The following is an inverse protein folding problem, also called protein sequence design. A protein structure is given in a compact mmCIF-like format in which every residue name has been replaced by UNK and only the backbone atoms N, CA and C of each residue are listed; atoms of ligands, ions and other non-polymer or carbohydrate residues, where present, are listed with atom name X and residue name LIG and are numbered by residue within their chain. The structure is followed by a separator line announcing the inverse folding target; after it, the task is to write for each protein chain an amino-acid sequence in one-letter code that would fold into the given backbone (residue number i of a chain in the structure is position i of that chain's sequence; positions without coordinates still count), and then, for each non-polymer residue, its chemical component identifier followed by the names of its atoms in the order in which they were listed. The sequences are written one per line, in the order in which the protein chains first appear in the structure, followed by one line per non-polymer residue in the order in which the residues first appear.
data_IF_502067382380
#
_entry.id   IF_502067382380
#
_cell.length_a   1.000
_cell.length_b   1.000
_cell.length_c   1.000
_cell.angle_alpha   90.00
_cell.angle_beta   90.00
_cell.angle_gamma   90.00
#
_symmetry.space_group_name_H-M   'P 1'
#
loop_
_entity.id
_entity.type
_entity.pdbx_description
1 polymer ?
#
# COMPACT_ATOMS: atom_id res chain seq x y z
N UNK A 1 -40.35 -8.51 -13.55
CA UNK A 1 -39.75 -7.41 -12.89
C UNK A 1 -38.38 -8.41 -11.54
N UNK A 2 -38.16 -9.34 -11.92
CA UNK A 2 -37.36 -9.69 -11.35
C UNK A 2 -35.46 -9.84 -11.76
N UNK A 3 -35.75 -9.48 -12.83
CA UNK A 3 -33.85 -9.01 -13.91
C UNK A 3 -33.92 -7.63 -13.21
N UNK A 4 -34.49 -6.64 -12.98
CA UNK A 4 -34.19 -5.27 -13.03
C UNK A 4 -33.72 -5.19 -10.96
N UNK A 5 -34.52 -6.26 -10.36
CA UNK A 5 -34.35 -5.91 -9.22
C UNK A 5 -32.78 -6.97 -8.79
N UNK A 6 -32.61 -8.07 -9.48
CA UNK A 6 -31.42 -8.56 -9.55
C UNK A 6 -30.06 -7.76 -10.05
N UNK A 7 -30.24 -6.28 -10.47
CA UNK A 7 -29.39 -5.76 -11.09
C UNK A 7 -29.44 -4.72 -10.44
N UNK A 8 -30.22 -4.43 -9.82
CA UNK A 8 -30.22 -3.50 -8.29
C UNK A 8 -29.45 -3.87 -7.25
N UNK A 9 -29.35 -4.53 -7.19
CA UNK A 9 -29.10 -5.48 -5.89
C UNK A 9 -26.93 -5.69 -6.05
N UNK A 10 -27.16 -6.41 -7.43
CA UNK A 10 -26.11 -6.84 -7.95
C UNK A 10 -24.85 -5.05 -7.60
N UNK A 11 -25.61 -4.29 -8.28
CA UNK A 11 -24.99 -2.97 -8.33
C UNK A 11 -24.55 -2.39 -6.94
N UNK A 12 -26.10 -2.81 -5.62
CA UNK A 12 -25.55 -2.15 -4.84
C UNK A 12 -24.67 -2.71 -4.21
N UNK A 13 -24.04 -4.37 -4.00
CA UNK A 13 -23.38 -5.17 -3.90
C UNK A 13 -21.87 -4.73 -4.24
N UNK A 14 -21.82 -4.45 -5.70
CA UNK A 14 -20.92 -3.69 -6.39
C UNK A 14 -20.32 -2.50 -5.54
N UNK A 15 -21.17 -1.94 -5.48
CA UNK A 15 -20.91 -0.40 -4.76
C UNK A 15 -20.30 -0.60 -3.57
N UNK A 16 -20.57 -1.44 -2.91
CA UNK A 16 -20.31 -1.58 -1.16
C UNK A 16 -18.94 -2.36 -1.28
N UNK A 17 -18.85 -3.75 -2.15
CA UNK A 17 -17.19 -4.06 -2.43
C UNK A 17 -16.13 -2.78 -2.83
N UNK A 18 -17.21 -1.77 -4.10
CA UNK A 18 -16.09 -0.71 -4.24
C UNK A 18 -15.67 0.25 -3.09
N UNK A 19 -16.02 0.50 -2.33
CA UNK A 19 -16.23 1.17 -0.98
C UNK A 19 -15.05 0.59 -0.11
N UNK A 20 -15.12 -0.96 0.03
CA UNK A 20 -14.47 -1.54 1.24
C UNK A 20 -12.97 -1.52 0.51
N UNK A 21 -12.82 -1.80 -1.17
CA UNK A 21 -11.59 -2.08 -2.11
C UNK A 21 -11.08 -0.49 -2.11
N UNK A 22 -11.70 0.10 -1.71
CA UNK A 22 -11.07 1.86 -1.77
C UNK A 22 -10.54 2.27 -0.24
N UNK A 23 -11.35 1.46 0.49
CA UNK A 23 -10.53 1.61 1.94
C UNK A 23 -9.25 0.94 2.09
N UNK A 24 -9.51 -0.34 1.46
CA UNK A 24 -8.04 -1.30 1.84
C UNK A 24 -7.44 -0.46 0.85
N UNK A 25 -7.43 -0.08 -0.09
CA UNK A 25 -6.23 0.77 -1.23
C UNK A 25 -5.20 2.01 -0.48
N UNK A 26 -6.62 2.63 0.45
CA UNK A 26 -5.79 3.72 1.26
C UNK A 26 -5.14 2.75 2.80
N UNK A 27 -5.48 1.72 3.35
CA UNK A 27 -4.97 1.70 4.33
C UNK A 27 -3.46 1.15 4.11
N UNK A 28 -3.31 0.33 2.66
CA UNK A 28 -1.90 0.04 1.84
C UNK A 28 -1.48 1.50 2.00
N UNK A 29 -1.54 2.35 1.21
CA UNK A 29 -1.31 3.52 0.80
C UNK A 29 -0.88 4.28 2.41
N UNK A 30 -1.09 4.25 3.07
CA UNK A 30 -0.92 4.89 4.64
C UNK A 30 0.78 3.49 5.11
N UNK A 31 0.56 2.55 4.94
CA UNK A 31 1.17 1.78 5.20
C UNK A 31 2.39 1.70 4.34
N UNK A 32 2.24 1.90 3.09
CA UNK A 32 3.17 2.21 1.87
C UNK A 32 4.36 3.86 2.56
N UNK A 33 3.67 4.94 2.87
CA UNK A 33 3.88 5.90 3.57
C UNK A 33 4.77 5.85 5.04
N UNK A 34 4.16 5.08 5.69
CA UNK A 34 5.08 4.74 6.99
C UNK A 34 6.59 3.30 6.75
N UNK A 35 6.28 2.33 5.60
CA UNK A 35 7.14 1.96 5.39
C UNK A 35 8.37 2.78 4.72
N UNK A 36 8.21 3.45 3.70
CA UNK A 36 8.73 4.63 2.99
C UNK A 36 9.91 5.53 3.91
N UNK A 37 8.97 6.22 5.00
CA UNK A 37 9.89 6.93 5.80
C UNK A 37 10.72 6.00 6.86
N UNK A 38 10.46 4.59 7.29
CA UNK A 38 11.46 3.89 7.96
C UNK A 38 12.26 3.38 7.14
N UNK A 39 12.14 3.37 6.05
CA UNK A 39 13.48 2.83 5.02
C UNK A 39 13.95 3.90 5.05
N UNK A 40 13.77 5.61 4.85
CA UNK A 40 14.84 6.48 4.57
C UNK A 40 15.62 6.96 6.19
N UNK A 41 14.87 6.01 7.32
CA UNK A 41 15.39 6.84 8.47
C UNK A 41 16.21 5.45 8.45
N UNK A 42 16.02 4.41 8.06
CA UNK A 42 17.17 3.10 8.62
C UNK A 42 18.09 3.46 7.44
N UNK A 43 18.11 3.99 6.06
CA UNK A 43 19.13 4.30 5.49
C UNK A 43 19.72 5.55 5.79
N UNK A 44 19.92 6.57 6.45
CA UNK A 44 20.08 7.70 7.33
C UNK A 44 20.85 6.94 8.47
N UNK A 45 20.31 5.87 9.27
CA UNK A 45 21.12 5.51 10.41
C UNK A 45 22.56 4.43 9.61
N UNK A 46 22.37 4.42 8.62
CA UNK A 46 23.37 3.37 7.80
C UNK A 46 24.41 3.77 7.76
N UNK A 47 24.45 5.27 7.23
CA UNK A 47 25.20 6.30 6.68
C UNK A 47 25.70 6.92 7.92
N UNK A 48 25.10 7.21 8.73
CA UNK A 48 25.93 7.74 10.02
C UNK A 48 26.77 6.74 10.64
N UNK A 49 26.62 5.35 10.52
CA UNK A 49 27.20 4.20 11.09
C UNK A 49 28.35 3.88 9.98
N UNK A 50 28.34 4.17 8.95
CA UNK A 50 29.56 4.35 7.81
C UNK A 50 30.14 5.14 8.13
N UNK A 51 29.66 6.41 8.64
CA UNK A 51 30.71 7.37 8.76
C UNK A 51 31.48 7.39 10.39
N UNK A 52 30.65 6.78 11.02
CA UNK A 52 31.60 6.11 12.45
C UNK A 52 32.65 4.99 12.32
N UNK A 53 32.26 4.39 11.72
CA UNK A 53 32.96 3.38 11.39
C UNK A 53 34.59 3.92 10.88
N UNK A 54 34.46 4.43 9.57
CA UNK A 54 35.76 5.27 8.91
C UNK A 54 36.24 6.02 10.19
N UNK A 55 35.60 6.77 10.96
CA UNK A 55 36.21 7.33 12.05
C UNK A 55 37.18 6.67 12.86
N UNK A 56 36.54 5.37 12.98
CA UNK A 56 37.04 3.90 13.88
C UNK A 56 38.50 3.55 13.50
N UNK A 57 38.35 3.57 11.65
CA UNK A 57 39.53 3.11 10.81
C UNK A 57 40.46 4.29 11.12
N UNK A 58 40.32 5.37 11.00
CA UNK A 58 41.22 6.45 10.57
C UNK A 58 41.90 6.23 12.65
N UNK A 59 41.26 6.08 13.51
CA UNK A 59 41.90 6.24 14.79
C UNK A 59 42.09 4.83 15.30
N UNK A 60 42.04 4.23 14.28
CA UNK A 60 43.04 2.89 14.14
C UNK A 60 44.36 2.70 13.58
N UNK A 61 44.19 3.59 12.66
CA UNK A 61 45.54 3.98 12.04
C UNK A 61 46.77 4.76 12.49
N UNK A 62 45.87 6.08 13.25
CA UNK A 62 46.02 6.71 14.49
C UNK A 62 47.22 5.72 15.28
N UNK A 63 46.63 5.25 16.12
CA UNK A 63 47.14 4.30 17.39
C UNK A 63 47.89 3.13 16.76
N UNK A 64 48.55 3.28 15.53
CA UNK A 64 49.29 2.07 14.90
C UNK A 64 50.45 3.05 14.21
N UNK A 65 50.08 4.24 14.71
CA UNK A 65 51.41 5.44 14.33
C UNK A 65 52.10 5.55 16.11
N UNK A 66 51.13 5.99 16.86
CA UNK A 66 51.22 5.71 18.20
C UNK A 66 52.04 4.92 18.81
N UNK A 67 51.94 3.95 17.99
CA UNK A 67 52.67 2.37 18.84
C UNK A 67 53.66 2.40 18.46
N UNK A 68 53.99 2.85 17.20
CA UNK A 68 55.37 2.62 16.64
C UNK A 68 56.12 3.43 17.55
N UNK A 69 55.72 4.85 17.95
CA UNK A 69 56.43 6.18 18.15
C UNK A 69 56.60 5.32 20.11
N UNK A 70 55.74 4.83 20.43
CA UNK A 70 55.89 4.12 21.58
C UNK A 70 57.57 3.28 21.35
N UNK A 71 57.58 2.50 20.28
CA UNK A 71 58.81 1.64 20.55
C UNK A 71 60.14 2.84 20.34
N UNK A 72 60.04 3.79 19.90
CA UNK A 72 61.04 4.61 19.66
C UNK A 72 61.01 5.77 20.74
N UNK A 73 60.27 5.62 22.05
CA UNK A 73 59.81 6.67 23.34
C UNK A 73 60.70 5.82 24.35
N UNK A 74 61.48 7.29 24.85
CA UNK A 74 62.49 7.42 26.05
C UNK A 74 61.62 7.58 27.65
N UNK A 75 59.88 7.69 27.08
CA UNK A 75 59.46 7.78 28.37
C UNK A 75 58.47 6.53 27.64
N UNK A 76 58.25 4.92 27.84
CA UNK A 76 57.44 4.07 27.11
C UNK A 76 56.71 3.99 28.53
N UNK A 77 56.73 4.48 29.83
CA UNK A 77 55.23 4.06 30.54
C UNK A 77 54.25 5.07 30.16
N UNK A 78 54.58 6.32 30.36
CA UNK A 78 53.64 6.97 29.99
C UNK A 78 53.13 7.03 28.31
N UNK A 79 54.03 6.87 27.55
CA UNK A 79 53.07 6.96 25.93
C UNK A 79 52.91 5.28 25.89
N UNK A 80 52.95 4.35 26.96
CA UNK A 80 52.33 2.94 26.41
C UNK A 80 50.70 3.50 27.20
N UNK A 81 50.38 4.02 28.36
CA UNK A 81 49.22 4.66 28.65
C UNK A 81 48.73 4.98 27.74
N UNK A 82 48.80 6.17 26.72
CA UNK A 82 48.35 6.93 26.16
C UNK A 82 47.95 5.64 24.86
N UNK A 83 48.59 4.35 24.36
CA UNK A 83 48.42 3.73 23.31
C UNK A 83 47.39 3.33 24.31
N UNK A 84 47.26 2.29 25.56
CA UNK A 84 46.14 1.48 26.09
C UNK A 84 44.89 2.72 26.13
N UNK A 85 44.65 3.74 26.35
CA UNK A 85 43.59 4.34 26.45
C UNK A 85 43.39 4.59 25.14
N UNK A 86 43.58 5.14 24.03
CA UNK A 86 43.29 5.20 22.60
C UNK A 86 43.17 3.70 22.16
N UNK A 87 43.57 2.42 22.34
CA UNK A 87 43.04 1.22 22.13
C UNK A 87 41.28 0.89 22.86
N UNK A 88 41.43 1.24 24.42
CA UNK A 88 39.78 1.09 24.96
C UNK A 88 39.11 2.10 24.58
N UNK A 89 39.37 3.04 24.05
CA UNK A 89 38.49 3.96 23.31
C UNK A 89 37.95 3.39 22.13
N UNK A 90 38.65 3.19 21.45
CA UNK A 90 38.51 2.70 20.00
C UNK A 90 37.60 1.37 19.96
N UNK A 91 38.48 0.22 21.12
CA UNK A 91 37.28 -0.97 21.30
C UNK A 91 36.08 -0.84 21.70
N UNK A 92 35.79 0.17 22.43
CA UNK A 92 34.25 1.24 22.72
C UNK A 92 33.46 1.73 21.44
N UNK A 93 34.17 2.18 20.96
CA UNK A 93 33.50 2.50 19.97
C UNK A 93 33.09 1.66 18.75
N UNK A 94 34.08 0.65 18.40
CA UNK A 94 33.54 -0.81 17.64
C UNK A 94 32.29 -1.21 18.41
N UNK A 95 32.42 -1.43 19.56
CA UNK A 95 31.88 -2.31 20.11
C UNK A 95 30.07 -1.75 20.13
N UNK A 96 30.00 -0.19 20.28
CA UNK A 96 28.62 0.30 20.24
C UNK A 96 28.40 0.14 18.71
N UNK A 97 29.33 0.45 17.81
CA UNK A 97 28.71 0.77 16.06
C UNK A 97 28.39 -0.88 16.04
N UNK A 98 28.91 -1.99 16.50
CA UNK A 98 28.80 -3.05 16.49
C UNK A 98 27.23 -3.30 16.87
N UNK A 99 26.79 -3.23 18.29
CA UNK A 99 25.32 -3.23 18.30
C UNK A 99 24.57 -2.20 17.63
N UNK A 100 24.62 -1.26 17.45
CA UNK A 100 24.09 -0.15 16.88
C UNK A 100 23.30 -0.76 14.78
N UNK A 101 24.69 -1.50 14.45
CA UNK A 101 24.16 -2.48 13.26
C UNK A 101 23.72 -3.76 13.73
N UNK A 102 23.47 -4.39 14.59
CA UNK A 102 22.68 -5.54 14.95
C UNK A 102 21.16 -5.01 14.84
N UNK A 103 21.10 -3.88 15.63
CA UNK A 103 19.54 -3.37 15.71
C UNK A 103 18.91 -2.01 14.25
N UNK A 104 19.74 -2.26 13.57
CA UNK A 104 19.68 -1.47 12.22
C UNK A 104 19.05 -2.52 11.19
N UNK A 105 19.99 -3.74 11.17
CA UNK A 105 19.86 -4.66 10.52
C UNK A 105 18.37 -5.65 10.83
N UNK A 106 17.89 -5.62 12.21
CA UNK A 106 16.75 -6.21 12.80
C UNK A 106 15.74 -5.43 12.21
N UNK A 107 15.94 -3.64 12.58
CA UNK A 107 14.89 -2.76 11.10
C UNK A 107 14.67 -3.10 10.09
N UNK A 108 16.16 -3.04 9.04
CA UNK A 108 15.85 -2.95 7.90
C UNK A 108 14.95 -5.15 7.27
N UNK A 109 15.28 -5.50 8.42
CA UNK A 109 14.69 -7.20 8.35
C UNK A 109 13.27 -7.01 8.49
N UNK A 110 12.48 -6.08 9.63
CA UNK A 110 11.20 -5.58 9.81
C UNK A 110 10.55 -5.01 8.77
N UNK A 111 11.18 -4.04 8.28
CA UNK A 111 10.94 -2.82 6.77
C UNK A 111 10.53 -4.19 5.51
N UNK A 112 11.21 -4.97 5.40
CA UNK A 112 11.49 -5.91 4.05
C UNK A 112 10.23 -6.78 4.24
N UNK A 113 10.15 -7.43 5.71
CA UNK A 113 8.65 -8.50 5.75
C UNK A 113 7.34 -7.39 5.71
N UNK A 114 7.51 -6.13 6.02
CA UNK A 114 6.57 -5.47 5.54
C UNK A 114 6.12 -4.62 4.25
N UNK A 115 7.31 -4.55 3.22
CA UNK A 115 7.09 -4.79 2.21
C UNK A 115 6.79 -5.63 1.42
N UNK A 116 6.73 -7.32 1.82
CA UNK A 116 6.28 -7.90 0.97
C UNK A 116 5.10 -8.36 1.42
N UNK A 117 4.56 -8.32 3.11
CA UNK A 117 3.10 -8.26 2.84
C UNK A 117 2.19 -7.05 2.35
N UNK A 118 2.79 -6.05 2.42
CA UNK A 118 2.41 -5.12 1.88
C UNK A 118 2.09 -5.23 0.20
N UNK A 119 2.83 -5.22 -0.45
CA UNK A 119 3.17 -6.18 -1.94
C UNK A 119 1.95 -7.23 -1.94
N UNK A 120 1.85 -8.35 -0.99
CA UNK A 120 0.47 -9.55 -1.20
C UNK A 120 -0.46 -8.65 -1.06
N UNK A 121 -0.82 -7.51 -0.25
CA UNK A 121 -2.16 -6.77 0.12
C UNK A 121 -2.05 -5.86 -1.29
N UNK A 122 -1.40 -5.56 -1.84
CA UNK A 122 -1.99 -5.02 -3.35
C UNK A 122 -2.09 -5.85 -4.36
N UNK A 123 -1.63 -6.67 -4.57
CA UNK A 123 -1.89 -7.50 -5.61
C UNK A 123 -3.05 -8.43 -5.42
N UNK A 124 -3.78 -8.43 -4.15
CA UNK A 124 -4.91 -9.24 -3.64
C UNK A 124 -6.00 -8.00 -3.95
N UNK A 125 -5.89 -6.15 -3.54
CA UNK A 125 -6.63 -5.36 -3.65
C UNK A 125 -6.81 -5.59 -5.10
N UNK A 126 -5.99 -5.23 -6.30
CA UNK A 126 -5.73 -4.71 -7.38
C UNK A 126 -6.73 -6.35 -8.38
N UNK A 127 -6.29 -7.75 -7.68
CA UNK A 127 -7.28 -8.55 -8.40
C UNK A 127 -8.70 -8.07 -7.55
N UNK A 128 -8.83 -8.16 -6.73
CA UNK A 128 -10.25 -7.72 -5.83
C UNK A 128 -10.98 -6.49 -6.59
N UNK A 129 -10.42 -5.69 -7.08
CA UNK A 129 -10.69 -4.23 -8.08
C UNK A 129 -11.48 -4.73 -9.41
N UNK A 130 -10.36 -5.56 -10.22
CA UNK A 130 -10.75 -6.57 -11.06
C UNK A 130 -11.69 -7.24 -11.25
N UNK A 131 -12.06 -7.99 -10.44
CA UNK A 131 -13.30 -8.42 -10.19
C UNK A 131 -14.54 -8.06 -9.94
N UNK A 132 -14.32 -6.58 -9.23
CA UNK A 132 -15.86 -5.73 -9.16
C UNK A 132 -15.80 -5.29 -10.32
N UNK A 133 -15.11 -4.50 -11.42
CA UNK A 133 -15.06 -4.00 -12.56
C UNK A 133 -15.79 -5.05 -13.48
N UNK A 134 -15.76 -5.85 -13.71
CA UNK A 134 -16.19 -7.28 -14.36
C UNK A 134 -17.55 -7.37 -13.89
N UNK A 135 -17.97 -7.47 -12.62
CA UNK A 135 -19.19 -7.53 -12.06
C UNK A 135 -20.09 -6.42 -12.26
N UNK A 136 -19.32 -4.96 -12.48
CA UNK A 136 -19.94 -3.71 -12.68
C UNK A 136 -20.70 -3.67 -14.52
N UNK A 137 -18.94 -4.00 -15.06
CA UNK A 137 -19.58 -4.28 -16.55
C UNK A 137 -21.10 -5.05 -17.19
N UNK A 138 -21.23 -6.23 -16.46
CA UNK A 138 -22.19 -7.12 -16.16
C UNK A 138 -23.60 -6.74 -15.90
N UNK A 139 -23.70 -6.33 -14.64
CA UNK A 139 -24.58 -5.67 -14.19
C UNK A 139 -25.05 -4.36 -15.26
N UNK A 140 -24.46 -3.58 -15.64
CA UNK A 140 -24.79 -2.43 -16.67
C UNK A 140 -25.00 -2.85 -17.88
N UNK A 141 -24.63 -3.96 -18.54
CA UNK A 141 -25.13 -4.53 -19.82
C UNK A 141 -26.78 -5.17 -19.30
N UNK A 142 -26.77 -5.67 -18.23
CA UNK A 142 -27.54 -6.11 -18.10
C UNK A 142 -29.12 -4.65 -17.87
N UNK A 143 -28.79 -3.94 -16.99
CA UNK A 143 -29.37 -2.52 -16.76
C UNK A 143 -29.63 -1.74 -18.37
N UNK A 144 -28.74 -1.62 -19.11
CA UNK A 144 -29.02 -1.84 -20.66
C UNK A 144 -30.54 -2.42 -21.14
N UNK A 145 -30.08 -3.36 -21.46
CA UNK A 145 -30.86 -4.79 -21.80
C UNK A 145 -32.39 -4.81 -21.03
N UNK A 146 -32.55 -4.52 -19.93
CA UNK A 146 -33.85 -3.91 -19.00
C UNK A 146 -34.17 -3.01 -19.24
N UNK A 147 -33.88 -1.66 -19.24
CA UNK A 147 -34.40 -0.42 -20.05
C UNK A 147 -34.86 -0.71 -21.39
N UNK A 148 -34.44 -1.26 -22.23
CA UNK A 148 -35.00 -1.06 -23.29
C UNK A 148 -36.21 -2.02 -23.35
N UNK A 149 -36.54 -3.35 -22.74
CA UNK A 149 -37.76 -3.93 -22.58
C UNK A 149 -38.41 -3.26 -21.25
N UNK A 150 -38.08 -2.55 -20.59
CA UNK A 150 -39.22 -1.64 -20.35
C UNK A 150 -39.52 -0.73 -21.09
N UNK A 151 -38.94 -0.20 -21.53
CA UNK A 151 -38.85 0.75 -22.98
C UNK A 151 -40.52 0.06 -23.70
N UNK A 152 -40.21 -1.10 -24.03
CA UNK A 152 -40.66 -1.89 -25.25
C UNK A 152 -42.03 -1.94 -24.87
N UNK A 153 -42.19 -2.27 -23.49
CA UNK A 153 -43.32 -2.52 -22.82
C UNK A 153 -44.02 -1.56 -22.72
N UNK A 154 -43.83 -0.57 -22.34
CA UNK A 154 -44.61 1.20 -22.17
C UNK A 154 -44.72 1.38 -23.09
N UNK A 155 -44.43 0.75 -24.54
CA UNK A 155 -44.83 1.81 -25.91
C UNK A 155 -46.02 0.95 -25.82
N UNK A 156 -46.00 -0.12 -25.98
CA UNK A 156 -46.91 -1.27 -26.42
C UNK A 156 -48.08 -1.24 -25.54
N UNK A 157 -48.28 -0.97 -24.25
CA UNK A 157 -49.08 -0.60 -23.25
C UNK A 157 -49.65 1.13 -23.61
N UNK A 158 -49.13 1.45 -24.34
CA UNK A 158 -49.77 2.73 -24.44
C UNK A 158 -49.78 2.65 -25.95
N UNK A 159 -50.41 2.04 -27.12
CA UNK A 159 -50.90 1.28 -28.01
C UNK A 159 -52.10 0.41 -27.56
N UNK A 160 -51.69 -0.40 -26.84
CA UNK A 160 -53.32 -0.90 -26.24
C UNK A 160 -53.96 0.16 -25.65
N UNK A 161 -53.60 0.83 -24.61
CA UNK A 161 -54.31 2.08 -24.30
C UNK A 161 -55.32 2.69 -25.01
N UNK A 162 -54.42 3.02 -26.33
CA UNK A 162 -54.87 3.94 -27.55
C UNK A 162 -56.05 2.92 -28.73
N UNK A 163 -56.13 2.12 -28.58
CA UNK A 163 -56.80 1.03 -28.93
C UNK A 163 -58.09 0.77 -28.14
N UNK A 164 -57.52 0.29 -27.05
CA UNK A 164 -59.08 0.41 -26.04
C UNK A 164 -59.69 1.57 -25.91
N UNK A 165 -58.98 2.74 -25.66
CA UNK A 165 -59.85 4.00 -25.61
C UNK A 165 -60.92 4.30 -27.02
N UNK A 166 -60.20 4.14 -28.05
CA UNK A 166 -61.14 3.78 -29.44
C UNK A 166 -62.39 3.08 -29.56
N UNK A 167 -62.11 1.59 -29.08
CA UNK A 167 -63.08 1.15 -29.07
C UNK A 167 -64.22 1.63 -27.89
N UNK A 168 -63.59 2.29 -26.78
CA UNK A 168 -64.82 2.66 -25.91
C UNK A 168 -65.45 3.46 -26.42
N UNK A 169 -64.53 4.80 -27.24
CA UNK A 169 -65.47 5.73 -28.18
C UNK A 169 -66.48 4.88 -28.89
N UNK A 170 -66.00 4.28 -30.04
CA UNK A 170 -67.28 3.88 -30.86
C UNK A 170 -67.99 2.95 -30.41
N UNK A 171 -68.00 2.59 -28.88
CA UNK A 171 -69.11 1.89 -28.60
C UNK A 171 -70.29 2.84 -28.27
N UNK A 172 -69.71 3.63 -27.46
CA UNK A 172 -70.50 5.08 -27.16
C UNK A 172 -71.18 5.79 -28.34
N UNK A 173 -70.31 6.00 -29.15
CA UNK A 173 -71.05 6.46 -30.56
C UNK A 173 -72.09 5.60 -30.81
N UNK A 174 -72.04 4.29 -30.90
CA UNK A 174 -73.07 2.93 -31.77
C UNK A 174 -74.55 3.39 -30.56
N UNK A 175 -73.82 3.64 -29.31
CA UNK A 175 -75.30 3.77 -28.27
C UNK A 175 -75.86 4.63 -28.36
N UNK A 176 -75.12 6.04 -29.26
CA UNK A 176 -75.42 7.13 -28.88
C UNK A 176 -76.21 7.60 -30.46
N UNK A 177 -76.33 6.63 -31.19
CA UNK A 177 -76.34 6.47 -32.34
C UNK A 177 -78.31 6.13 -32.81
#
# INVERSE_FOLDING_TARGET
MAGVREVAVGAQQSATAAQRAAKGSQEIAAAAEEQSAASEESAKTVAEQSQALAECEQTSQALSELAEDLKNSTDVAKSAEEVASAAEQLSSAVQEITRSGTQIMAAIEQIRKGAQVQSAATEESAAAVGQIEKGLQLAQTRASVGSEKVGAIRRLLSTNKDAVDGLITGVTDSVAA
#
